data_IF_300271644834
#
_entry.id   IF_300271644834
#
_cell.length_a   1.000
_cell.length_b   1.000
_cell.length_c   1.000
_cell.angle_alpha   90.00
_cell.angle_beta   90.00
_cell.angle_gamma   90.00
#
_symmetry.space_group_name_H-M   'P 1'
#
loop_
_entity.id
_entity.type
_entity.pdbx_description
1 polymer ?
#
# COMPACT_ATOMS: atom_id res chain seq x y z
N UNK A 1 23.68 -52.81 56.41
CA UNK A 1 23.30 -51.59 56.71
C UNK A 1 23.53 -50.93 55.14
N UNK A 2 22.31 -49.46 55.18
CA UNK A 2 21.44 -49.05 56.01
C UNK A 2 20.83 -48.35 54.72
N UNK A 3 19.00 -48.32 54.62
CA UNK A 3 18.19 -47.72 54.12
C UNK A 3 18.03 -46.50 54.29
N UNK A 4 17.48 -45.65 52.95
CA UNK A 4 16.97 -44.19 52.83
C UNK A 4 17.38 -43.83 51.71
N UNK A 5 16.29 -43.20 51.43
CA UNK A 5 16.22 -42.58 49.78
C UNK A 5 15.48 -40.51 49.67
N UNK A 6 16.06 -40.32 48.72
CA UNK A 6 15.58 -39.05 48.32
C UNK A 6 15.75 -38.90 46.98
N UNK A 7 15.05 -38.10 46.19
CA UNK A 7 13.97 -37.09 46.09
C UNK A 7 13.22 -36.45 45.16
N UNK A 8 12.00 -36.13 44.77
CA UNK A 8 11.76 -35.62 43.10
C UNK A 8 11.63 -34.23 43.00
N UNK A 9 12.11 -33.82 42.12
CA UNK A 9 12.25 -32.67 41.54
C UNK A 9 11.54 -32.47 40.13
N UNK A 10 10.33 -32.20 40.75
CA UNK A 10 9.62 -31.34 39.33
C UNK A 10 9.62 -31.01 37.86
N UNK A 11 8.56 -31.44 37.15
CA UNK A 11 8.82 -31.00 35.99
C UNK A 11 7.56 -29.27 36.28
N UNK A 12 7.61 -28.09 35.70
CA UNK A 12 7.13 -27.32 35.32
C UNK A 12 6.25 -27.33 34.60
N UNK A 13 4.77 -27.15 34.96
CA UNK A 13 3.81 -27.20 34.11
C UNK A 13 3.39 -25.47 34.44
N UNK A 14 3.59 -25.07 33.70
CA UNK A 14 2.98 -23.27 32.93
C UNK A 14 2.31 -23.39 33.02
N UNK A 15 0.63 -23.24 33.70
CA UNK A 15 -0.53 -23.40 33.26
C UNK A 15 -0.99 -21.87 32.73
N UNK A 16 -1.04 -21.36 31.70
CA UNK A 16 -1.32 -20.25 31.34
C UNK A 16 -2.79 -19.94 31.98
N UNK A 17 -2.95 -19.60 33.22
CA UNK A 17 -4.37 -19.11 33.36
C UNK A 17 -4.71 -17.94 32.51
N UNK A 18 -6.52 -17.45 33.10
CA UNK A 18 -7.05 -16.65 32.43
C UNK A 18 -8.80 -16.78 32.01
N UNK A 19 -9.75 -17.09 32.66
CA UNK A 19 -10.95 -16.98 32.34
C UNK A 19 -11.97 -16.14 31.82
N UNK A 20 -12.58 -16.38 31.08
CA UNK A 20 -14.26 -15.87 30.83
C UNK A 20 -14.63 -14.32 30.90
N UNK A 21 -15.22 -13.92 29.72
CA UNK A 21 -16.70 -13.24 29.71
C UNK A 21 -17.26 -12.92 28.32
N UNK A 22 -18.26 -13.63 28.56
CA UNK A 22 -19.57 -13.09 28.21
C UNK A 22 -20.08 -12.49 27.54
N UNK A 23 -21.40 -13.61 25.99
CA UNK A 23 -22.40 -13.90 26.10
C UNK A 23 -23.26 -13.02 25.36
N UNK A 24 -24.58 -13.72 25.30
CA UNK A 24 -25.30 -12.79 23.98
C UNK A 24 -25.77 -12.63 22.73
N UNK A 25 -25.93 -14.22 22.10
CA UNK A 25 -27.61 -14.14 21.59
C UNK A 25 -28.31 -13.27 22.02
N UNK A 26 -29.70 -13.18 21.37
CA UNK A 26 -30.58 -12.75 21.40
C UNK A 26 -31.06 -10.90 21.45
N UNK A 27 -31.83 -10.45 20.97
CA UNK A 27 -32.67 -9.41 20.65
C UNK A 27 -32.90 -8.61 19.69
N UNK A 28 -33.55 -8.66 17.94
CA UNK A 28 -34.12 -8.02 17.54
C UNK A 28 -35.68 -8.25 17.68
N UNK A 29 -36.53 -7.02 17.39
CA UNK A 29 -36.55 -5.49 16.69
C UNK A 29 -37.50 -4.54 17.86
N UNK A 30 -37.56 -3.15 16.81
CA UNK A 30 -38.70 -2.45 17.18
C UNK A 30 -38.82 -1.29 17.88
N UNK A 31 -38.44 0.06 17.24
CA UNK A 31 -38.93 1.61 17.21
C UNK A 31 -39.10 2.35 18.48
N UNK A 32 -38.43 3.21 18.81
CA UNK A 32 -38.50 4.42 19.14
C UNK A 32 -37.92 5.43 18.67
N UNK A 33 -38.84 6.56 18.16
CA UNK A 33 -38.25 7.78 17.50
C UNK A 33 -37.44 8.56 18.66
N UNK A 34 -36.61 9.71 18.54
CA UNK A 34 -36.47 10.96 18.33
C UNK A 34 -35.58 10.74 19.34
N UNK A 35 -34.05 10.73 19.25
CA UNK A 35 -33.53 12.29 19.72
C UNK A 35 -32.63 12.60 18.59
N UNK A 36 -32.88 12.89 17.64
CA UNK A 36 -31.63 13.58 16.77
C UNK A 36 -30.41 14.73 17.91
N UNK A 37 -29.98 14.11 17.91
CA UNK A 37 -28.58 14.70 18.42
C UNK A 37 -27.43 15.22 17.01
N UNK A 38 -28.03 16.47 16.55
CA UNK A 38 -27.33 16.57 15.62
C UNK A 38 -25.65 16.52 16.40
N UNK A 39 -24.89 15.86 16.03
CA UNK A 39 -23.52 15.78 16.02
C UNK A 39 -23.27 15.23 14.53
N UNK A 40 -22.60 16.49 13.89
CA UNK A 40 -21.71 16.69 12.74
C UNK A 40 -21.57 15.44 11.55
N UNK A 41 -21.87 14.86 10.75
CA UNK A 41 -21.77 13.62 10.63
C UNK A 41 -19.86 13.22 10.64
N UNK A 42 -19.47 12.96 11.51
CA UNK A 42 -18.24 12.77 11.99
C UNK A 42 -17.53 12.10 10.39
N UNK A 43 -16.68 12.86 9.72
CA UNK A 43 -16.36 13.11 8.35
C UNK A 43 -15.21 11.80 8.81
N UNK A 44 -15.25 10.69 8.62
CA UNK A 44 -14.62 9.66 8.98
C UNK A 44 -13.24 9.90 8.28
N UNK A 45 -12.05 9.53 8.68
CA UNK A 45 -10.92 10.38 8.08
C UNK A 45 -10.74 9.68 6.45
N UNK A 46 -10.82 10.30 5.58
CA UNK A 46 -11.11 9.63 4.30
C UNK A 46 -9.96 9.33 3.80
N UNK A 47 -9.76 8.13 3.57
CA UNK A 47 -8.62 6.96 3.57
C UNK A 47 -8.20 7.82 2.13
N UNK A 48 -6.91 7.96 1.71
CA UNK A 48 -5.91 7.97 0.55
C UNK A 48 -6.62 7.88 -0.39
N UNK A 49 -6.80 6.16 -0.36
CA UNK A 49 -7.42 5.06 -1.04
C UNK A 49 -9.03 5.83 -1.78
N UNK A 50 -9.49 6.18 -0.85
CA UNK A 50 -10.98 7.19 -1.12
C UNK A 50 -11.13 8.30 -1.86
N UNK A 51 -10.18 8.96 -1.62
CA UNK A 51 -9.63 10.28 -2.45
C UNK A 51 -8.99 10.35 -3.59
N UNK A 52 -8.71 8.74 -3.72
CA UNK A 52 -7.82 8.72 -5.29
C UNK A 52 -8.70 7.48 -5.89
N UNK A 53 -10.06 7.61 -5.29
CA UNK A 53 -10.85 6.27 -6.09
C UNK A 53 -11.27 7.21 -7.91
N UNK A 54 -11.30 8.68 -7.75
CA UNK A 54 -11.85 9.03 -9.04
C UNK A 54 -10.32 9.09 -9.90
N UNK A 55 -8.88 8.43 -9.69
CA UNK A 55 -7.51 8.45 -10.26
C UNK A 55 -7.46 7.00 -10.37
N UNK A 56 -8.23 6.39 -10.67
CA UNK A 56 -7.80 4.93 -11.03
C UNK A 56 -6.62 4.50 -10.11
N UNK A 57 -6.89 3.86 -8.85
CA UNK A 57 -5.75 3.61 -7.94
C UNK A 57 -5.37 2.00 -8.52
N UNK A 58 -3.88 2.02 -8.39
CA UNK A 58 -3.00 0.91 -9.12
C UNK A 58 -3.96 -0.54 -8.30
N UNK A 59 -3.94 -2.10 -8.10
CA UNK A 59 -4.23 -2.83 -7.99
C UNK A 59 -3.01 -3.12 -7.16
N UNK A 60 -2.83 -3.32 -5.67
CA UNK A 60 -1.84 -3.76 -4.80
C UNK A 60 -1.87 -5.18 -4.44
N UNK A 61 -2.63 -6.06 -4.80
CA UNK A 61 -3.02 -7.32 -4.70
C UNK A 61 -3.26 -8.29 -5.61
N UNK A 62 -3.79 -7.70 -6.66
CA UNK A 62 -3.38 -8.47 -7.82
C UNK A 62 -2.31 -8.33 -8.56
N UNK A 63 -2.41 -9.14 -9.67
CA UNK A 63 -1.42 -9.45 -10.63
C UNK A 63 -1.44 -8.42 -12.14
N UNK A 64 -3.40 -7.99 -12.04
CA UNK A 64 -3.66 -7.44 -13.08
C UNK A 64 -2.82 -6.20 -13.81
N UNK A 65 -2.00 -6.11 -12.68
CA UNK A 65 -1.26 -4.20 -13.21
C UNK A 65 -0.13 -4.57 -12.74
N UNK A 66 0.93 -5.70 -12.89
CA UNK A 66 2.22 -6.18 -13.11
C UNK A 66 2.97 -5.72 -14.23
N UNK A 67 2.30 -5.37 -15.23
CA UNK A 67 3.18 -4.75 -16.70
C UNK A 67 3.35 -3.00 -15.92
N UNK A 68 2.33 -2.59 -15.12
CA UNK A 68 2.29 -1.04 -15.11
C UNK A 68 3.61 -0.74 -13.98
N UNK A 69 3.31 -1.81 -12.88
CA UNK A 69 4.07 -1.82 -11.70
C UNK A 69 5.49 -1.88 -12.03
N UNK A 70 5.57 -2.91 -13.01
CA UNK A 70 7.47 -3.34 -13.79
C UNK A 70 7.45 -1.84 -14.35
N UNK A 71 6.84 -1.39 -14.86
CA UNK A 71 7.61 0.08 -15.81
C UNK A 71 7.27 1.28 -14.79
N UNK A 72 6.65 1.01 -13.79
CA UNK A 72 7.17 2.35 -12.45
C UNK A 72 8.07 1.79 -11.76
N UNK A 73 8.67 0.36 -11.29
CA UNK A 73 9.92 -0.05 -11.02
C UNK A 73 10.85 0.53 -12.02
N UNK A 74 10.85 0.38 -13.21
CA UNK A 74 11.74 0.77 -13.74
C UNK A 74 12.14 2.40 -14.05
N UNK A 75 10.88 3.10 -13.60
CA UNK A 75 10.95 4.93 -13.54
C UNK A 75 11.89 5.10 -12.62
N UNK A 76 11.76 4.35 -10.95
CA UNK A 76 12.04 4.67 -10.07
C UNK A 76 13.82 4.84 -10.16
N UNK A 77 14.16 3.71 -11.30
CA UNK A 77 16.09 3.44 -11.67
C UNK A 77 16.48 4.61 -12.23
N UNK A 78 15.48 5.19 -12.81
CA UNK A 78 15.94 6.47 -14.25
C UNK A 78 16.53 8.00 -12.87
N UNK A 79 17.16 8.21 -13.91
CA UNK A 79 18.73 9.17 -13.33
C UNK A 79 17.34 10.56 -13.80
N UNK A 80 16.68 10.46 -14.60
CA UNK A 80 15.91 12.03 -14.94
C UNK A 80 14.61 11.90 -14.05
N UNK A 81 14.67 11.42 -12.94
CA UNK A 81 13.37 11.57 -12.12
C UNK A 81 13.76 12.62 -10.73
N UNK A 82 13.46 13.42 -10.55
CA UNK A 82 13.98 14.56 -9.37
C UNK A 82 13.85 13.47 -8.28
N UNK A 83 14.73 13.53 -7.31
CA UNK A 83 15.05 12.43 -6.03
C UNK A 83 13.70 12.72 -5.26
N UNK A 84 13.54 14.58 -5.20
CA UNK A 84 12.07 14.41 -4.57
C UNK A 84 10.80 13.99 -4.69
N UNK A 85 10.95 13.93 -6.06
CA UNK A 85 9.53 13.18 -6.63
C UNK A 85 9.92 11.37 -6.69
N UNK A 86 10.57 10.90 -6.07
CA UNK A 86 10.80 9.91 -5.98
C UNK A 86 10.64 9.12 -4.39
N UNK A 87 9.73 8.07 -4.72
CA UNK A 87 9.09 7.16 -3.41
C UNK A 87 9.90 6.72 -3.00
N UNK A 88 9.72 6.68 -1.71
CA UNK A 88 10.66 5.90 -0.84
C UNK A 88 10.39 4.25 -0.57
N UNK A 89 11.20 3.40 -1.91
CA UNK A 89 10.83 1.91 -1.41
C UNK A 89 12.08 1.27 -0.48
N UNK A 90 11.38 1.02 0.58
CA UNK A 90 12.27 -0.12 1.40
C UNK A 90 12.66 -1.31 0.91
N UNK A 91 13.76 -1.90 0.40
CA UNK A 91 14.27 -3.02 -0.02
C UNK A 91 14.33 -3.27 -1.52
N UNK A 92 14.45 -2.27 -2.14
CA UNK A 92 14.46 -2.22 -3.55
C UNK A 92 15.73 -3.17 -3.72
N UNK A 93 15.78 -3.64 -4.81
CA UNK A 93 17.28 -4.76 -5.37
C UNK A 93 17.41 -3.91 -6.73
N UNK A 94 18.59 -4.03 -7.49
CA UNK A 94 19.21 -4.12 -8.59
C UNK A 94 18.46 -4.22 -9.47
N UNK A 95 17.61 -3.65 -10.60
CA UNK A 95 17.14 -4.19 -11.81
C UNK A 95 17.63 -4.85 -12.47
N UNK A 96 18.37 -5.21 -12.69
CA UNK A 96 19.75 -6.54 -13.43
C UNK A 96 19.43 -7.95 -13.57
N UNK A 97 18.53 -8.18 -12.94
CA UNK A 97 17.65 -9.91 -12.40
C UNK A 97 16.08 -9.68 -13.05
N UNK A 98 15.70 -10.86 -13.34
CA UNK A 98 14.58 -10.50 -13.40
C UNK A 98 13.81 -11.15 -12.03
N UNK A 99 14.02 -12.04 -10.94
CA UNK A 99 14.09 -12.23 -9.28
C UNK A 99 13.78 -10.93 -9.08
N UNK A 100 15.13 -10.06 -8.99
CA UNK A 100 14.71 -8.83 -8.79
C UNK A 100 13.35 -7.80 -8.84
N UNK A 101 13.24 -7.68 -10.12
CA UNK A 101 12.14 -6.71 -10.79
C UNK A 101 10.93 -7.48 -9.77
N UNK A 102 10.48 -8.82 -9.51
CA UNK A 102 9.58 -9.30 -9.02
C UNK A 102 9.59 -8.72 -7.29
N UNK A 103 10.69 -8.90 -7.05
CA UNK A 103 10.64 -8.28 -5.87
C UNK A 103 10.86 -6.73 -5.58
N UNK A 104 10.95 -5.76 -6.46
CA UNK A 104 10.89 -4.56 -6.40
C UNK A 104 9.48 -3.99 -6.93
N UNK A 105 8.60 -5.15 -7.42
CA UNK A 105 7.19 -5.02 -8.01
C UNK A 105 6.22 -5.08 -6.48
N UNK A 106 6.74 -6.32 -5.42
CA UNK A 106 6.32 -6.36 -4.15
C UNK A 106 6.64 -5.33 -3.30
N UNK A 107 7.90 -4.90 -3.38
CA UNK A 107 8.20 -3.92 -2.81
C UNK A 107 7.58 -2.23 -2.94
N UNK A 108 7.48 -1.71 -4.04
CA UNK A 108 6.40 -0.49 -4.36
C UNK A 108 5.12 -1.44 -4.25
N UNK A 109 4.26 -2.00 -4.94
CA UNK A 109 2.74 -2.48 -3.90
C UNK A 109 2.97 -2.32 -2.65
N UNK A 110 3.41 -2.91 -1.64
CA UNK A 110 3.65 -3.02 -0.24
C UNK A 110 3.62 -1.16 0.10
N UNK A 111 4.68 -0.66 -0.36
CA UNK A 111 4.61 0.88 -0.26
C UNK A 111 2.97 2.07 -0.80
N UNK A 112 2.91 1.29 -1.46
CA UNK A 112 1.66 2.11 -2.02
C UNK A 112 0.23 1.33 -1.17
N UNK A 113 0.10 0.32 -0.79
CA UNK A 113 -1.07 -0.39 0.37
C UNK A 113 -0.50 1.08 1.61
N UNK A 114 0.60 1.02 2.01
CA UNK A 114 1.07 1.71 3.38
C UNK A 114 0.69 3.22 2.71
N UNK A 115 0.64 3.74 1.85
CA UNK A 115 0.24 5.03 2.01
C UNK A 115 -1.46 5.21 1.31
N UNK A 116 -2.03 4.05 1.26
CA UNK A 116 -3.69 3.75 0.87
C UNK A 116 -4.35 3.91 2.30
N UNK A 117 -3.38 3.43 3.04
CA UNK A 117 -3.93 3.15 4.52
C UNK A 117 -3.94 4.39 5.15
N UNK A 118 -3.08 5.68 4.61
CA UNK A 118 -3.06 6.86 5.20
C UNK A 118 -4.59 7.16 5.52
N UNK A 119 -4.74 7.71 6.73
CA UNK A 119 -5.37 8.88 7.27
C UNK A 119 -5.71 10.29 7.96
N UNK A 120 -4.32 10.49 8.18
CA UNK A 120 -3.76 11.61 8.39
C UNK A 120 -2.27 12.14 7.66
N UNK A 121 -2.27 13.46 7.91
CA UNK A 121 -0.81 14.43 7.45
C UNK A 121 -0.54 13.80 5.81
N UNK A 122 -1.37 13.31 5.11
CA UNK A 122 -1.19 12.78 4.18
C UNK A 122 -1.25 13.54 3.20
N UNK A 123 -0.93 15.55 2.74
CA UNK A 123 -0.90 15.99 1.50
C UNK A 123 0.45 15.47 0.75
N UNK A 124 1.35 15.26 1.41
CA UNK A 124 2.94 15.04 0.23
C UNK A 124 2.67 13.97 0.13
N UNK A 125 2.19 12.85 1.05
CA UNK A 125 1.47 11.18 0.70
C UNK A 125 0.49 11.38 -0.90
N UNK A 126 -0.35 11.93 -0.78
CA UNK A 126 -1.22 12.46 -1.30
C UNK A 126 -0.42 12.40 -3.36
N UNK A 127 0.80 13.40 -3.04
CA UNK A 127 1.00 13.70 -4.48
C UNK A 127 1.93 12.49 -4.73
N UNK A 128 2.77 11.88 -4.03
CA UNK A 128 3.36 10.52 -4.30
C UNK A 128 2.63 9.25 -4.32
N UNK A 129 1.25 9.26 -3.90
CA UNK A 129 0.13 8.07 -4.28
C UNK A 129 -0.43 8.53 -5.61
N UNK A 130 -0.65 9.54 -6.01
CA UNK A 130 -0.89 9.94 -7.53
C UNK A 130 -0.26 9.93 -8.37
N UNK A 131 0.91 9.86 -8.00
CA UNK A 131 2.23 9.46 -9.12
C UNK A 131 2.71 8.52 -9.15
N UNK A 132 2.61 7.39 -8.06
CA UNK A 132 3.15 6.49 -7.86
C UNK A 132 2.27 5.08 -7.85
N UNK A 133 1.09 5.35 -7.46
CA UNK A 133 0.22 4.25 -7.17
C UNK A 133 -1.07 4.54 -8.26
N UNK A 134 -1.16 5.13 -8.76
CA UNK A 134 -2.28 5.53 -10.09
C UNK A 134 -2.26 4.94 -10.99
N UNK A 135 -2.60 4.28 -12.17
CA UNK A 135 -3.31 4.09 -13.31
C UNK A 135 -2.28 5.77 -14.56
N UNK A 136 -3.29 6.64 -13.84
CA UNK A 136 -2.94 8.09 -14.30
C UNK A 136 -1.86 8.91 -13.91
N UNK A 137 -0.42 7.88 -13.40
CA UNK A 137 0.77 8.67 -13.49
C UNK A 137 1.39 9.04 -14.45
N UNK A 138 1.98 10.56 -13.88
CA UNK A 138 2.45 11.28 -15.06
C UNK A 138 3.59 10.89 -15.54
N UNK A 139 4.26 9.73 -14.18
CA UNK A 139 5.48 9.24 -14.81
C UNK A 139 5.17 7.76 -16.00
N UNK A 140 4.27 7.77 -15.92
CA UNK A 140 3.38 6.60 -17.21
C UNK A 140 3.49 7.40 -18.62
N UNK A 141 3.10 8.71 -18.63
CA UNK A 141 2.80 9.31 -19.57
C UNK A 141 4.38 9.87 -20.53
N UNK A 142 5.26 9.50 -19.90
CA UNK A 142 6.44 10.24 -20.15
C UNK A 142 7.02 8.93 -20.77
N UNK A 143 6.71 8.81 -22.36
CA UNK A 143 6.90 8.48 -23.63
C UNK A 143 6.99 10.03 -24.18
N UNK A 144 8.10 10.00 -24.17
CA UNK A 144 8.27 11.02 -25.68
C UNK A 144 7.33 10.96 -26.85
N UNK A 145 6.99 11.10 -27.49
CA UNK A 145 6.75 11.08 -28.92
C UNK A 145 7.87 11.44 -29.48
N UNK A 146 8.52 10.67 -29.63
CA UNK A 146 9.75 11.03 -30.26
C UNK A 146 9.76 10.88 -32.02
N UNK A 147 9.78 12.66 -32.34
CA UNK A 147 10.15 12.47 -34.26
C UNK A 147 9.11 12.40 -34.77
N UNK A 148 8.46 12.88 -35.21
CA UNK A 148 8.43 13.93 -36.65
C UNK A 148 9.48 14.45 -37.07
N UNK A 149 10.18 13.69 -37.93
CA UNK A 149 10.98 14.53 -38.65
C UNK A 149 10.44 15.39 -39.24
N UNK A 150 10.45 16.64 -39.08
CA UNK A 150 10.27 17.70 -40.29
C UNK A 150 11.20 17.22 -41.87
N UNK A 151 10.03 16.82 -42.69
CA UNK A 151 10.42 16.80 -43.98
C UNK A 151 11.39 17.72 -44.61
N UNK A 152 12.30 17.57 -45.58
CA UNK A 152 12.96 18.69 -45.89
C UNK A 152 12.09 19.22 -46.75
N UNK A 153 11.57 20.70 -46.58
CA UNK A 153 11.33 21.41 -47.84
C UNK A 153 11.68 21.34 -49.32
N UNK A 154 10.98 21.43 -50.42
CA UNK A 154 11.38 21.32 -51.70
C UNK A 154 12.68 22.67 -52.26
N UNK A 155 13.80 21.95 -52.62
CA UNK A 155 14.65 23.41 -52.92
C UNK A 155 14.18 24.13 -53.94
N UNK A 156 14.07 25.25 -54.07
CA UNK A 156 13.62 26.30 -54.90
C UNK A 156 14.65 26.09 -56.43
N UNK A 157 13.88 26.30 -57.57
CA UNK A 157 13.96 25.92 -58.77
C UNK A 157 15.19 27.18 -59.40
#
# INVERSE_FOLDING_TARGET
MVSKPLLATVAGISTVGGVAVGGYFLIKPYNTDKVVESRDPETSPQSLREMLANKNPLNTREATDDLIWGNLVAKHFESTIDQSKKIQITGLKSPNSENNKNDNIVALKATCENLFVKTENYENDKEMAEMWCTKESSLLKSAPSSSVPAAPGPLPS
#
